data_IF_628797462229
#
_entry.id   IF_628797462229
#
_cell.length_a   1.000
_cell.length_b   1.000
_cell.length_c   1.000
_cell.angle_alpha   90.00
_cell.angle_beta   90.00
_cell.angle_gamma   90.00
#
_symmetry.space_group_name_H-M   'P 1'
#
loop_
_entity.id
_entity.type
_entity.pdbx_description
1 polymer ?
#
# COMPACT_ATOMS: atom_id res chain seq x y z
N UNK A 1 -22.40 51.52 -1.84
CA UNK A 1 -21.89 51.10 -0.26
C UNK A 1 -20.21 50.51 -0.88
N UNK A 2 -19.89 50.57 0.27
CA UNK A 2 -18.24 51.03 0.20
C UNK A 2 -17.67 49.47 0.01
N UNK A 3 -16.44 49.63 -1.25
CA UNK A 3 -15.56 48.89 -1.73
C UNK A 3 -14.51 49.09 -0.39
N UNK A 4 -13.99 48.16 0.74
CA UNK A 4 -13.01 47.12 1.43
C UNK A 4 -11.72 46.74 1.08
N UNK A 5 -10.88 47.93 0.48
CA UNK A 5 -9.34 47.32 0.15
C UNK A 5 -8.62 46.79 1.21
N UNK A 6 -8.47 45.86 2.06
CA UNK A 6 -7.27 45.77 2.31
C UNK A 6 -6.01 45.66 1.62
N UNK A 7 -5.10 46.09 2.31
CA UNK A 7 -3.55 46.66 1.91
C UNK A 7 -2.75 45.59 2.77
N UNK A 8 -1.69 45.62 2.19
CA UNK A 8 0.17 44.89 2.33
C UNK A 8 0.40 43.86 3.54
N UNK A 9 0.50 42.71 3.66
CA UNK A 9 2.40 43.15 3.92
C UNK A 9 2.91 41.65 3.44
N UNK A 10 3.57 41.70 2.77
CA UNK A 10 5.08 40.75 2.14
C UNK A 10 6.37 41.00 3.03
N UNK A 11 6.34 40.18 3.92
CA UNK A 11 7.80 39.70 4.29
C UNK A 11 8.45 39.00 3.11
N UNK A 12 9.57 39.46 2.77
CA UNK A 12 10.52 38.35 1.80
C UNK A 12 11.21 37.97 3.33
N UNK A 13 11.55 36.82 3.18
CA UNK A 13 12.92 36.72 4.25
C UNK A 13 13.86 36.09 3.88
N UNK A 14 15.03 36.31 3.33
CA UNK A 14 16.23 35.96 2.46
C UNK A 14 16.95 35.72 3.55
N UNK A 15 17.19 34.20 2.83
CA UNK A 15 18.09 33.09 3.18
C UNK A 15 19.84 33.83 3.02
N UNK A 16 20.67 33.94 3.59
CA UNK A 16 22.48 33.70 3.68
C UNK A 16 22.80 32.59 3.99
N UNK A 17 23.30 32.12 2.32
CA UNK A 17 24.38 31.50 3.07
C UNK A 17 25.40 31.55 2.93
N UNK A 18 25.73 30.94 4.45
CA UNK A 18 27.36 30.91 4.63
C UNK A 18 28.05 29.69 4.72
N UNK A 19 28.66 29.85 3.23
CA UNK A 19 29.77 28.79 2.96
C UNK A 19 31.20 29.08 4.21
N UNK A 20 31.50 28.05 4.79
CA UNK A 20 33.14 27.65 5.67
C UNK A 20 33.74 26.76 4.92
N UNK A 21 34.73 26.89 4.28
CA UNK A 21 35.67 26.07 3.99
C UNK A 21 36.52 25.82 5.19
N UNK A 22 36.93 25.08 5.33
CA UNK A 22 37.90 24.29 6.19
C UNK A 22 39.13 23.64 5.34
N UNK A 23 40.20 24.36 5.30
CA UNK A 23 41.86 23.89 4.66
C UNK A 23 41.67 22.26 5.30
N UNK A 24 41.97 21.13 4.74
CA UNK A 24 42.57 19.63 5.25
C UNK A 24 44.33 19.99 4.81
N UNK A 25 45.49 20.17 5.74
CA UNK A 25 46.59 19.62 5.78
C UNK A 25 47.75 18.40 6.30
N UNK A 26 47.72 18.18 5.38
CA UNK A 26 48.51 16.54 6.02
C UNK A 26 49.41 16.48 6.45
N UNK A 27 49.96 15.97 7.40
CA UNK A 27 50.85 15.18 8.01
C UNK A 27 51.31 13.86 9.25
N UNK A 28 51.95 12.49 8.86
CA UNK A 28 51.83 11.83 9.81
C UNK A 28 51.71 11.89 11.10
N UNK A 29 51.26 10.64 11.82
CA UNK A 29 52.06 9.76 12.83
C UNK A 29 51.22 8.10 13.05
N UNK A 30 51.95 7.43 12.85
CA UNK A 30 52.69 6.29 14.00
C UNK A 30 50.90 5.35 14.42
N UNK A 31 51.28 4.17 13.70
CA UNK A 31 50.50 3.02 14.12
C UNK A 31 50.99 2.57 15.73
N UNK A 32 50.21 2.38 16.35
CA UNK A 32 50.47 1.19 17.72
C UNK A 32 49.52 -0.24 17.59
N UNK A 33 49.81 -1.05 18.34
CA UNK A 33 49.73 -2.78 18.12
C UNK A 33 48.19 -2.78 18.17
N UNK A 34 48.16 -4.30 17.42
CA UNK A 34 47.32 -5.12 18.17
C UNK A 34 46.59 -5.55 19.57
N UNK A 35 45.33 -5.03 20.05
CA UNK A 35 45.01 -5.69 21.23
C UNK A 35 43.58 -5.81 21.48
N UNK A 36 43.35 -7.59 21.07
CA UNK A 36 41.77 -7.93 21.02
C UNK A 36 40.91 -7.56 22.59
N UNK A 37 40.34 -6.81 22.86
CA UNK A 37 39.71 -7.25 24.20
C UNK A 37 38.11 -7.19 22.83
N UNK A 38 37.40 -8.14 23.76
CA UNK A 38 35.55 -8.66 23.73
C UNK A 38 34.82 -7.10 23.86
N UNK A 39 34.46 -6.75 22.81
CA UNK A 39 33.59 -5.57 23.12
C UNK A 39 32.53 -6.57 23.26
N UNK A 40 31.79 -6.01 24.80
CA UNK A 40 30.49 -6.30 25.27
C UNK A 40 29.12 -5.22 23.97
N UNK A 41 28.64 -6.63 23.23
CA UNK A 41 27.90 -5.92 22.06
C UNK A 41 26.54 -5.58 23.05
N UNK A 42 26.48 -4.26 23.64
CA UNK A 42 25.17 -3.83 24.08
C UNK A 42 24.62 -3.80 22.94
N UNK A 43 23.72 -4.55 22.62
CA UNK A 43 22.60 -4.83 21.86
C UNK A 43 21.62 -3.64 22.35
N UNK A 44 21.78 -2.60 21.34
CA UNK A 44 20.75 -1.11 21.59
C UNK A 44 19.74 -1.49 20.93
N UNK A 45 18.66 -2.27 21.43
CA UNK A 45 17.49 -2.70 20.98
C UNK A 45 16.72 -1.11 20.69
N UNK A 46 16.82 -1.05 19.64
CA UNK A 46 15.76 -0.52 18.29
C UNK A 46 14.61 0.08 19.08
N UNK A 47 14.33 1.43 19.51
CA UNK A 47 12.91 1.61 20.59
C UNK A 47 11.50 0.61 19.35
N UNK A 48 11.06 -0.22 20.30
CA UNK A 48 9.82 -0.35 19.78
C UNK A 48 8.93 0.40 20.17
N UNK A 49 8.84 0.90 18.26
CA UNK A 49 7.58 1.51 18.53
C UNK A 49 6.61 1.54 18.64
N UNK A 50 5.82 2.18 19.07
CA UNK A 50 4.40 1.85 19.71
C UNK A 50 3.37 2.08 18.52
N UNK A 51 2.82 0.76 18.34
CA UNK A 51 2.08 0.55 17.47
C UNK A 51 0.18 0.62 18.01
N UNK A 52 -0.25 1.43 17.06
CA UNK A 52 -1.30 1.69 17.62
C UNK A 52 -2.65 1.04 16.95
N UNK A 53 -3.52 0.14 16.91
CA UNK A 53 -4.45 -0.72 16.38
C UNK A 53 -5.61 0.19 16.35
N UNK A 54 -6.14 0.05 14.84
CA UNK A 54 -7.35 1.03 14.62
C UNK A 54 -7.68 -0.60 13.86
N UNK A 55 -9.20 -0.63 13.91
CA UNK A 55 -10.23 -1.48 14.05
C UNK A 55 -11.26 -0.88 12.44
N UNK A 56 -11.64 -1.64 11.36
CA UNK A 56 -12.84 -0.69 10.49
C UNK A 56 -13.31 -2.51 10.05
N UNK A 57 -14.69 -1.93 10.01
CA UNK A 57 -15.43 -3.77 9.55
C UNK A 57 -14.71 -4.80 9.92
N UNK A 58 -14.35 -5.64 9.26
CA UNK A 58 -13.94 -6.90 9.42
C UNK A 58 -12.36 -6.91 9.76
N UNK A 59 -11.29 -5.59 9.08
CA UNK A 59 -10.02 -5.74 9.17
C UNK A 59 -9.71 -5.19 10.74
N UNK A 60 -8.56 -5.28 11.12
CA UNK A 60 -7.52 -4.87 11.54
C UNK A 60 -6.07 -4.55 11.99
N UNK A 61 -5.67 -3.18 11.34
CA UNK A 61 -4.44 -2.63 10.86
C UNK A 61 -3.57 -1.80 12.48
N UNK A 62 -2.44 -2.01 11.93
CA UNK A 62 -1.24 -1.75 13.26
C UNK A 62 -0.63 -0.26 12.73
N UNK A 63 -0.82 0.68 13.42
CA UNK A 63 -0.43 2.02 13.13
C UNK A 63 0.49 2.70 13.30
N UNK A 64 1.59 2.99 13.07
CA UNK A 64 2.65 4.01 13.67
C UNK A 64 2.12 5.07 13.89
N UNK A 65 2.41 5.90 14.66
CA UNK A 65 1.89 7.72 14.92
C UNK A 65 2.21 8.60 13.38
N UNK A 66 3.07 8.31 12.65
CA UNK A 66 2.90 9.02 11.42
C UNK A 66 2.63 8.23 10.12
N UNK A 67 1.78 7.39 10.36
CA UNK A 67 1.21 6.97 9.18
C UNK A 67 -0.35 7.08 9.28
N UNK A 68 -1.13 7.44 8.33
CA UNK A 68 -2.12 7.70 7.72
C UNK A 68 -3.44 7.09 8.16
N UNK A 69 -4.15 7.23 8.37
CA UNK A 69 -5.47 6.87 9.05
C UNK A 69 -6.88 7.98 8.75
N UNK A 70 -7.81 8.07 7.91
CA UNK A 70 -8.88 9.09 7.53
C UNK A 70 -10.00 8.36 8.22
N UNK A 71 -10.65 8.54 9.35
CA UNK A 71 -12.55 7.58 9.78
C UNK A 71 -12.88 7.83 8.55
N UNK A 72 -13.45 9.13 8.15
CA UNK A 72 -14.49 10.01 7.26
C UNK A 72 -14.34 9.14 6.45
N UNK A 73 -13.56 8.32 5.43
CA UNK A 73 -13.25 7.70 4.66
C UNK A 73 -14.06 5.96 4.45
N UNK A 74 -14.58 5.84 6.06
CA UNK A 74 -15.40 4.44 6.13
C UNK A 74 -15.86 4.19 5.06
N UNK A 75 -17.09 5.03 4.60
CA UNK A 75 -18.41 5.07 3.90
C UNK A 75 -17.48 5.04 2.30
N UNK A 76 -16.90 5.58 1.96
CA UNK A 76 -16.14 5.54 0.48
C UNK A 76 -15.57 3.71 0.72
N UNK A 77 -14.85 3.18 1.96
CA UNK A 77 -14.41 1.98 1.53
C UNK A 77 -15.47 0.48 1.34
N UNK A 78 -16.00 0.73 2.45
CA UNK A 78 -17.80 0.07 2.49
C UNK A 78 -18.10 -0.32 0.47
N UNK A 79 -18.19 1.26 0.21
CA UNK A 79 -18.61 1.42 -1.00
C UNK A 79 -17.51 0.66 -2.02
N UNK A 80 -16.74 0.79 -2.07
CA UNK A 80 -15.30 0.07 -3.09
C UNK A 80 -15.65 -1.68 -2.97
N UNK A 81 -15.86 -2.13 -1.39
CA UNK A 81 -16.40 -3.59 -1.31
C UNK A 81 -17.22 -4.13 -1.84
N UNK A 82 -18.16 -3.37 -1.66
CA UNK A 82 -19.82 -3.91 -2.18
C UNK A 82 -19.61 -3.38 -3.71
N UNK A 83 -18.83 -2.87 -4.29
CA UNK A 83 -18.59 -2.99 -5.82
C UNK A 83 -17.69 -4.04 -6.33
N UNK A 84 -16.87 -4.19 -5.77
CA UNK A 84 -15.81 -5.02 -5.90
C UNK A 84 -16.31 -6.66 -5.41
N UNK A 85 -17.09 -6.53 -4.80
CA UNK A 85 -17.85 -8.30 -4.36
C UNK A 85 -18.59 -8.27 -5.36
N UNK A 86 -19.60 -7.61 -5.85
CA UNK A 86 -20.74 -7.11 -6.99
C UNK A 86 -20.13 -7.99 -8.14
N UNK A 87 -18.80 -7.01 -8.43
CA UNK A 87 -18.00 -7.18 -9.75
C UNK A 87 -17.61 -8.87 -9.74
N UNK A 88 -17.12 -9.34 -8.40
CA UNK A 88 -16.89 -10.59 -8.43
C UNK A 88 -17.61 -11.67 -8.73
N UNK A 89 -18.61 -11.16 -8.31
CA UNK A 89 -19.59 -12.72 -8.79
C UNK A 89 -20.25 -12.54 -10.38
N UNK A 90 -19.93 -11.27 -10.48
CA UNK A 90 -20.41 -11.04 -12.41
C UNK A 90 -19.43 -11.72 -13.06
N UNK A 91 -18.54 -11.01 -12.91
CA UNK A 91 -16.61 -11.85 -13.49
C UNK A 91 -16.64 -12.68 -13.34
N UNK A 92 -17.12 -13.35 -11.98
CA UNK A 92 -16.52 -15.16 -11.97
C UNK A 92 -18.15 -15.70 -12.98
N UNK A 93 -19.35 -15.58 -13.03
CA UNK A 93 -20.55 -15.96 -13.89
C UNK A 93 -20.17 -16.10 -15.13
N UNK A 94 -19.68 -15.03 -15.88
CA UNK A 94 -19.61 -14.80 -16.77
C UNK A 94 -17.96 -15.75 -17.38
N UNK A 95 -17.04 -15.74 -16.61
CA UNK A 95 -16.19 -16.86 -17.15
C UNK A 95 -16.82 -18.18 -17.08
N UNK A 96 -17.36 -18.23 -16.24
CA UNK A 96 -17.86 -20.02 -15.89
C UNK A 96 -18.64 -20.32 -17.18
N UNK A 97 -19.24 -18.99 -17.54
CA UNK A 97 -20.47 -19.32 -18.98
C UNK A 97 -19.17 -18.96 -20.32
N UNK A 98 -18.63 -18.27 -20.28
CA UNK A 98 -16.95 -18.69 -21.34
C UNK A 98 -16.70 -19.92 -21.40
N UNK A 99 -16.47 -20.45 -20.19
CA UNK A 99 -15.56 -21.55 -20.53
C UNK A 99 -16.58 -23.30 -21.04
N UNK A 100 -18.04 -23.24 -20.19
CA UNK A 100 -18.87 -24.13 -20.37
C UNK A 100 -19.40 -24.03 -22.31
N UNK A 101 -19.43 -22.36 -22.91
CA UNK A 101 -19.66 -22.70 -24.26
C UNK A 101 -17.97 -23.34 -25.34
N UNK A 102 -16.98 -23.35 -24.78
CA UNK A 102 -16.04 -23.95 -24.88
C UNK A 102 -16.13 -25.61 -24.52
N UNK A 103 -16.49 -26.25 -23.03
CA UNK A 103 -15.94 -27.27 -23.11
C UNK A 103 -17.40 -28.37 -23.56
N UNK A 104 -17.81 -28.12 -24.11
CA UNK A 104 -19.11 -29.09 -24.59
C UNK A 104 -20.10 -29.71 -23.70
N UNK A 105 -19.23 -30.30 -22.71
CA UNK A 105 -19.84 -31.63 -21.95
C UNK A 105 -19.33 -31.79 -20.67
N UNK A 106 -18.32 -30.60 -19.91
CA UNK A 106 -17.57 -31.00 -18.76
C UNK A 106 -18.68 -30.47 -17.18
N UNK A 107 -18.18 -31.31 -16.70
CA UNK A 107 -19.29 -31.41 -15.27
C UNK A 107 -19.40 -29.93 -14.67
N UNK A 108 -20.77 -28.97 -13.76
CA UNK A 108 -20.65 -27.90 -13.56
C UNK A 108 -19.83 -27.73 -12.48
N UNK A 109 -18.39 -27.51 -12.17
CA UNK A 109 -18.12 -27.11 -11.12
C UNK A 109 -17.96 -25.89 -10.41
N UNK A 110 -19.49 -26.31 -9.21
CA UNK A 110 -19.56 -24.87 -8.41
C UNK A 110 -18.79 -24.83 -7.58
N UNK A 111 -18.33 -23.71 -7.71
CA UNK A 111 -16.76 -22.88 -6.88
C UNK A 111 -17.50 -22.13 -5.88
N UNK A 112 -18.00 -22.58 -4.42
CA UNK A 112 -18.48 -21.46 -3.72
C UNK A 112 -17.37 -20.20 -3.42
N UNK A 113 -17.72 -19.42 -3.74
CA UNK A 113 -16.57 -18.18 -3.56
C UNK A 113 -16.64 -17.77 -1.71
N UNK A 114 -15.58 -17.78 -1.58
CA UNK A 114 -15.64 -17.47 0.03
C UNK A 114 -14.40 -16.26 0.16
N UNK A 115 -14.77 -15.37 0.90
CA UNK A 115 -14.00 -14.24 1.15
C UNK A 115 -12.56 -14.47 2.36
N UNK A 116 -11.70 -14.40 2.59
CA UNK A 116 -10.32 -14.72 3.00
C UNK A 116 -9.75 -15.90 2.10
N UNK A 117 -10.56 -16.57 0.90
CA UNK A 117 -9.62 -17.63 0.61
C UNK A 117 -8.96 -17.55 -0.83
N UNK A 118 -7.61 -18.00 -1.26
CA UNK A 118 -7.68 -17.83 -2.66
C UNK A 118 -8.20 -18.33 -3.54
N UNK A 119 -8.80 -17.61 -4.72
CA UNK A 119 -9.14 -18.01 -5.92
C UNK A 119 -8.38 -18.14 -7.19
N UNK A 120 -7.82 -19.19 -7.59
CA UNK A 120 -6.41 -18.92 -8.77
C UNK A 120 -7.13 -18.93 -9.90
N UNK A 121 -8.65 -18.37 -10.42
CA UNK A 121 -8.97 -17.61 -11.31
C UNK A 121 -10.42 -16.66 -11.31
N UNK A 122 -9.89 -16.37 -10.06
CA UNK A 122 -10.63 -14.75 -9.12
C UNK A 122 -9.95 -13.45 -9.61
N UNK A 123 -10.59 -12.40 -8.92
CA UNK A 123 -10.08 -11.26 -9.34
C UNK A 123 -8.17 -11.16 -8.90
N UNK A 124 -7.58 -10.05 -9.54
CA UNK A 124 -6.34 -9.42 -9.28
C UNK A 124 -6.10 -8.01 -8.85
N UNK A 125 -6.18 -7.92 -7.81
CA UNK A 125 -6.73 -5.99 -7.55
C UNK A 125 -5.30 -5.33 -7.43
N UNK A 126 -5.10 -4.02 -7.22
CA UNK A 126 -4.33 -3.00 -6.95
C UNK A 126 -4.71 -2.49 -6.33
N UNK A 127 -4.06 -1.93 -5.16
CA UNK A 127 -4.42 -0.94 -3.95
C UNK A 127 -3.15 -0.45 -4.83
N UNK A 128 -3.50 0.91 -5.31
CA UNK A 128 -2.29 1.27 -6.18
C UNK A 128 -1.16 2.37 -4.85
N UNK A 129 -2.24 3.24 -3.76
CA UNK A 129 -1.95 4.19 -3.26
C UNK A 129 -2.28 3.50 -1.62
N UNK A 130 -1.99 2.79 -0.82
CA UNK A 130 -2.14 2.27 0.10
C UNK A 130 -1.55 2.11 1.47
N UNK A 131 -1.36 3.17 1.88
CA UNK A 131 -0.87 3.70 3.30
C UNK A 131 -0.49 2.52 3.97
N UNK A 132 -1.82 2.46 4.94
CA UNK A 132 -1.77 1.10 5.97
C UNK A 132 -2.26 0.05 5.70
N UNK A 133 -2.47 -0.31 4.04
CA UNK A 133 -3.47 -1.98 3.59
C UNK A 133 -4.74 -2.23 4.24
N UNK A 134 -5.66 -0.35 4.77
CA UNK A 134 -6.68 -1.11 5.17
C UNK A 134 -7.74 -1.37 4.65
N UNK A 135 -7.25 -0.88 3.12
CA UNK A 135 -8.59 -1.63 2.01
C UNK A 135 -8.19 -2.93 1.29
N UNK A 136 -6.82 -3.28 1.74
CA UNK A 136 -6.22 -4.51 0.69
C UNK A 136 -6.75 -5.42 2.17
N UNK A 137 -6.78 -4.94 3.15
CA UNK A 137 -7.01 -6.07 4.27
C UNK A 137 -8.41 -6.53 4.46
N UNK A 138 -9.28 -5.29 4.22
CA UNK A 138 -10.94 -5.20 3.89
C UNK A 138 -11.10 -6.08 2.52
N UNK A 139 -10.42 -5.76 1.88
CA UNK A 139 -10.69 -6.50 0.35
C UNK A 139 -10.36 -7.75 0.36
N UNK A 140 -9.43 -8.85 1.43
CA UNK A 140 -9.44 -9.88 1.18
C UNK A 140 -10.04 -10.33 2.44
N UNK A 141 -10.43 -9.66 3.37
CA UNK A 141 -11.58 -10.42 4.30
C UNK A 141 -13.26 -10.33 3.78
N UNK A 142 -13.60 -9.33 3.32
CA UNK A 142 -14.60 -9.49 2.71
C UNK A 142 -15.39 -9.37 1.02
N UNK A 143 -14.31 -9.71 0.36
CA UNK A 143 -14.46 -9.98 -1.18
C UNK A 143 -14.41 -11.45 -1.52
N UNK A 144 -15.21 -12.28 -1.81
CA UNK A 144 -14.99 -13.50 -2.59
C UNK A 144 -14.52 -13.56 -3.71
N UNK A 145 -13.92 -14.77 -4.08
CA UNK A 145 -13.42 -14.80 -5.29
C UNK A 145 -12.53 -13.73 -5.29
N UNK A 146 -11.24 -13.41 -4.85
CA UNK A 146 -10.11 -13.28 -4.93
C UNK A 146 -9.08 -13.85 -5.13
N UNK A 147 -8.14 -13.56 -5.95
CA UNK A 147 -6.48 -14.15 -6.57
C UNK A 147 -5.39 -14.11 -5.79
N UNK A 148 -5.51 -12.44 -5.80
CA UNK A 148 -4.52 -11.84 -5.20
C UNK A 148 -4.86 -10.26 -5.10
N UNK A 149 -4.07 -9.71 -4.18
CA UNK A 149 -4.54 -7.95 -3.43
C UNK A 149 -2.79 -7.49 -4.09
N UNK A 150 -2.47 -6.71 -4.95
CA UNK A 150 -1.19 -5.88 -4.58
C UNK A 150 -1.41 -4.41 -3.72
N UNK A 151 -1.41 -4.47 -2.65
CA UNK A 151 -0.77 -3.17 -1.79
C UNK A 151 0.39 -2.88 -2.04
N UNK A 152 0.39 -1.45 -2.83
CA UNK A 152 1.26 -0.90 -3.50
C UNK A 152 1.26 0.38 -2.45
N UNK A 153 2.62 0.94 -2.51
CA UNK A 153 3.09 2.56 -1.56
C UNK A 153 3.90 3.16 -2.19
N UNK A 154 4.48 4.31 -2.24
CA UNK A 154 5.79 4.77 -3.01
C UNK A 154 6.41 5.50 -1.29
N UNK A 155 5.77 5.24 -0.44
CA UNK A 155 6.74 5.31 0.97
C UNK A 155 6.96 4.08 1.80
N UNK A 156 8.51 3.55 1.77
CA UNK A 156 8.77 1.97 2.90
C UNK A 156 8.58 1.88 3.77
N UNK A 157 8.31 3.25 4.44
CA UNK A 157 7.22 3.25 5.93
C UNK A 157 6.04 2.28 6.17
N UNK A 158 5.17 3.05 4.97
CA UNK A 158 4.11 2.47 4.66
C UNK A 158 3.84 1.07 4.12
N UNK A 159 5.01 0.80 3.42
CA UNK A 159 5.26 -0.71 2.75
C UNK A 159 5.44 -1.27 4.70
N UNK A 160 6.04 -1.03 4.98
CA UNK A 160 6.16 -1.80 6.36
C UNK A 160 5.30 -2.27 7.15
N UNK A 161 3.92 -1.14 7.35
CA UNK A 161 2.75 -1.04 7.56
C UNK A 161 1.97 -1.66 7.34
N UNK A 162 1.64 -1.82 6.06
CA UNK A 162 1.16 -3.15 5.25
C UNK A 162 2.02 -4.59 5.65
N UNK A 163 2.35 -4.86 5.57
CA UNK A 163 3.37 -6.13 5.97
C UNK A 163 3.12 -6.17 7.33
N UNK A 164 2.76 -5.30 8.07
CA UNK A 164 2.71 -5.40 9.86
C UNK A 164 1.33 -5.63 9.72
N UNK A 165 0.76 -4.73 8.88
CA UNK A 165 -0.89 -5.16 9.15
C UNK A 165 -1.23 -6.78 8.46
N UNK A 166 -1.12 -7.05 7.17
CA UNK A 166 -1.04 -8.28 6.52
C UNK A 166 -0.75 -9.39 7.35
N UNK A 167 0.40 -10.13 8.03
CA UNK A 167 1.18 -10.52 8.94
C UNK A 167 0.00 -10.76 10.08
N UNK A 168 -0.35 -9.58 10.57
CA UNK A 168 -1.34 -9.35 11.84
C UNK A 168 -2.37 -10.21 11.45
N UNK A 169 -3.34 -9.79 10.11
CA UNK A 169 -4.87 -10.43 10.03
C UNK A 169 -4.17 -12.05 8.98
N UNK A 170 -3.10 -12.47 9.21
CA UNK A 170 -2.79 -13.75 8.65
C UNK A 170 -3.14 -13.65 7.12
N UNK A 171 -3.12 -12.92 6.09
CA UNK A 171 -2.78 -12.80 4.98
C UNK A 171 -2.18 -12.75 4.17
N UNK A 172 -1.15 -13.45 4.50
CA UNK A 172 0.30 -13.19 3.34
C UNK A 172 0.00 -14.17 2.14
N UNK A 173 -1.10 -14.75 2.57
CA UNK A 173 -1.64 -16.18 0.93
C UNK A 173 -2.14 -15.09 -0.11
N UNK A 174 -2.64 -13.77 0.67
CA UNK A 174 -3.74 -12.83 -0.49
C UNK A 174 -2.92 -12.01 -0.82
N UNK A 175 -2.92 -10.94 0.17
CA UNK A 175 -1.97 -9.70 -0.31
C UNK A 175 -0.35 -9.79 -0.56
N UNK A 176 0.14 -9.26 -1.21
CA UNK A 176 1.20 -8.69 -1.37
C UNK A 176 1.69 -7.25 -1.83
N UNK A 177 2.72 -6.96 -0.76
CA UNK A 177 2.91 -5.63 -0.53
C UNK A 177 3.83 -5.02 -1.23
N UNK A 178 3.64 -3.90 -1.91
CA UNK A 178 4.70 -3.44 -2.90
C UNK A 178 5.19 -2.20 -2.61
N UNK A 179 6.25 -1.69 -2.89
CA UNK A 179 7.43 -0.47 -3.15
C UNK A 179 7.58 -0.21 -4.58
N UNK A 180 6.37 0.76 -4.72
CA UNK A 180 7.32 0.86 -6.23
C UNK A 180 5.40 2.50 -6.68
N UNK A 181 6.36 3.06 -7.57
CA UNK A 181 5.85 4.61 -8.25
C UNK A 181 4.67 3.52 -8.98
N UNK A 182 3.17 3.79 -8.41
CA UNK A 182 1.62 3.57 -8.99
C UNK A 182 1.82 3.23 -10.64
N UNK A 183 2.10 4.07 -11.28
CA UNK A 183 2.21 4.55 -12.60
C UNK A 183 3.13 3.58 -13.44
N UNK A 184 4.22 3.44 -12.78
CA UNK A 184 5.16 2.38 -13.25
C UNK A 184 4.97 0.98 -12.76
N UNK A 185 4.21 0.45 -11.48
CA UNK A 185 4.10 -0.95 -11.78
C UNK A 185 1.88 -0.68 -12.73
N UNK A 186 1.80 0.05 -12.93
CA UNK A 186 0.18 -0.34 -13.97
C UNK A 186 0.96 -0.82 -14.86
N UNK A 187 1.55 0.27 -15.74
CA UNK A 187 2.00 0.54 -16.84
C UNK A 187 2.69 -1.40 -17.48
N UNK A 188 3.44 -1.62 -16.56
CA UNK A 188 4.50 -2.70 -16.25
C UNK A 188 3.48 -4.19 -16.12
N UNK A 189 2.58 -3.72 -15.81
CA UNK A 189 1.51 -5.09 -15.88
C UNK A 189 0.29 -4.71 -16.40
N UNK A 190 0.26 -4.49 -17.63
CA UNK A 190 -0.33 -4.08 -19.04
C UNK A 190 -0.52 -5.71 -19.86
N UNK A 191 0.12 -6.91 -19.63
CA UNK A 191 0.48 -7.78 -20.16
C UNK A 191 -0.76 -8.83 -19.45
N UNK A 192 -1.27 -9.38 -20.52
CA UNK A 192 -2.78 -10.26 -20.26
C UNK A 192 -2.50 -11.13 -18.89
N UNK A 193 -1.55 -11.73 -18.21
CA UNK A 193 -1.34 -12.33 -17.59
C UNK A 193 -0.88 -11.88 -16.23
N UNK A 194 -0.72 -11.00 -16.28
CA UNK A 194 -0.19 -9.77 -15.17
C UNK A 194 -1.22 -8.95 -14.65
N UNK A 195 -2.06 -8.45 -15.77
CA UNK A 195 -3.53 -7.32 -15.97
C UNK A 195 -4.17 -7.74 -14.81
N UNK A 196 -4.30 -6.47 -13.94
CA UNK A 196 -5.25 -6.17 -13.05
C UNK A 196 -6.90 -6.11 -13.07
N UNK A 197 -7.72 -7.05 -12.69
CA UNK A 197 -8.69 -7.40 -12.79
C UNK A 197 -9.61 -6.23 -12.51
N UNK A 198 -9.10 -5.32 -11.60
CA UNK A 198 -9.59 -3.93 -10.99
C UNK A 198 -8.54 -3.29 -9.78
N UNK A 199 -8.15 -1.90 -10.09
CA UNK A 199 -7.13 -1.28 -9.84
C UNK A 199 -8.37 -0.24 -9.06
N UNK A 200 -7.67 0.29 -7.86
CA UNK A 200 -8.41 1.17 -6.78
C UNK A 200 -7.32 2.43 -6.57
N UNK A 201 -7.63 3.43 -7.25
CA UNK A 201 -7.25 4.72 -7.48
C UNK A 201 -7.67 5.99 -6.22
N UNK A 202 -7.38 6.04 -4.98
CA UNK A 202 -7.56 6.77 -3.91
C UNK A 202 -6.72 7.80 -3.64
N UNK A 203 -5.69 8.75 -4.47
CA UNK A 203 -4.85 9.59 -4.11
C UNK A 203 -5.36 10.65 -3.09
N UNK A 204 -4.50 11.41 -2.53
CA UNK A 204 -4.56 13.13 -2.54
C UNK A 204 -4.62 13.87 -3.37
N UNK A 205 -5.97 14.58 -3.71
CA UNK A 205 -6.08 15.34 -4.45
C UNK A 205 -6.75 14.48 -6.04
N UNK A 206 -6.44 15.14 -6.84
CA UNK A 206 -6.59 14.54 -8.05
C UNK A 206 -6.56 13.68 -8.86
N UNK A 207 -7.02 11.88 -8.85
CA UNK A 207 -6.07 10.77 -9.79
C UNK A 207 -5.87 11.79 -11.12
N UNK A 208 -5.88 12.49 -12.35
CA UNK A 208 -5.53 12.56 -13.56
C UNK A 208 -4.15 12.33 -13.71
N UNK A 209 -2.90 12.50 -12.61
CA UNK A 209 -1.76 11.70 -13.09
C UNK A 209 -1.62 10.34 -13.11
N UNK A 210 -2.96 9.40 -12.96
CA UNK A 210 -3.02 7.85 -13.07
C UNK A 210 -4.25 7.38 -13.52
N UNK A 211 -4.63 8.18 -14.72
CA UNK A 211 -5.81 8.12 -15.58
C UNK A 211 -5.42 7.49 -16.73
N UNK A 212 -4.34 8.18 -17.26
CA UNK A 212 -3.27 7.81 -19.01
C UNK A 212 -2.79 6.34 -18.46
#
# INVERSE_FOLDING_TARGET
LKENRVKKSTSKRQLRIVARGSVYVSSPTKFPPTGCAPESNSTMAEPVEKLKTIREGSAEILVAEHVFYNPVQEFNRDLSICVLATFSRVWQRERAEARRKKAKDGPEEVVELVAGQRCEQGLRILEALSATGLRSVRYANEIPGVKEIVANDLSKSAVESIENSVRHNKLEHLITPSFNDAMTLMYTSTHPDKRFTAIDLDPYGHPTRFLD
#
